data_IF_777742452104
#
_entry.id   IF_777742452104
#
_cell.length_a   1.000
_cell.length_b   1.000
_cell.length_c   1.000
_cell.angle_alpha   90.00
_cell.angle_beta   90.00
_cell.angle_gamma   90.00
#
_symmetry.space_group_name_H-M   'P 1'
#
loop_
_entity.id
_entity.type
_entity.pdbx_description
1 polymer ?
#
# COMPACT_ATOMS: atom_id res chain seq x y z
N UNK A 1 10.65 5.52 12.74
CA UNK A 1 10.25 6.63 14.17
C UNK A 1 9.80 5.43 15.05
N UNK A 2 10.47 5.32 16.45
CA UNK A 2 9.23 4.11 17.53
C UNK A 2 7.97 5.07 17.93
N UNK A 3 7.11 4.97 17.50
CA UNK A 3 6.40 6.37 18.05
C UNK A 3 5.43 5.91 18.75
N UNK A 4 5.17 4.12 18.25
CA UNK A 4 4.76 2.86 19.30
C UNK A 4 4.85 2.88 20.51
N UNK A 5 5.94 2.52 20.91
CA UNK A 5 6.19 2.43 22.11
C UNK A 5 6.67 3.44 23.19
N UNK A 6 6.88 4.81 22.52
CA UNK A 6 6.47 6.06 23.21
C UNK A 6 5.31 6.19 23.60
N UNK A 7 4.10 5.94 22.56
CA UNK A 7 3.20 6.14 23.71
C UNK A 7 2.73 5.00 24.49
N UNK A 8 3.21 3.70 24.18
CA UNK A 8 2.78 2.61 25.43
C UNK A 8 3.08 3.09 26.47
N UNK A 9 4.34 3.53 26.68
CA UNK A 9 5.18 4.23 27.90
C UNK A 9 4.98 5.89 28.46
N UNK A 10 3.71 6.02 27.72
CA UNK A 10 2.85 7.10 28.24
C UNK A 10 3.68 8.71 27.87
N UNK A 11 4.73 8.76 26.82
CA UNK A 11 6.06 10.14 26.64
C UNK A 11 4.94 10.58 25.24
N UNK A 12 3.78 10.21 25.05
CA UNK A 12 3.13 10.90 23.84
C UNK A 12 1.64 11.01 24.53
N UNK A 13 0.91 12.16 24.13
CA UNK A 13 -0.18 12.84 25.02
C UNK A 13 -1.20 11.99 23.37
N UNK A 14 -0.48 11.81 22.75
CA UNK A 14 -1.76 11.93 21.41
C UNK A 14 -1.33 10.15 20.43
N UNK A 15 -2.74 9.21 20.58
CA UNK A 15 -2.31 7.97 19.96
C UNK A 15 -1.24 8.26 18.25
N UNK A 16 -0.83 7.52 18.91
CA UNK A 16 -0.32 7.25 17.21
C UNK A 16 -0.90 6.77 15.95
N UNK A 17 -0.98 6.74 14.34
CA UNK A 17 -1.74 6.27 13.76
C UNK A 17 -1.64 4.97 13.83
N UNK A 18 -2.26 4.36 13.13
CA UNK A 18 -2.19 2.83 13.22
C UNK A 18 -1.39 2.21 12.36
N UNK A 19 0.11 1.21 12.34
CA UNK A 19 0.97 1.01 12.07
C UNK A 19 0.24 -0.14 10.59
N UNK A 20 0.17 0.22 9.66
CA UNK A 20 -0.09 -0.53 8.40
C UNK A 20 0.89 -1.27 7.92
N UNK A 21 0.68 -2.72 7.55
CA UNK A 21 1.39 -3.31 6.93
C UNK A 21 1.88 -3.02 5.80
N UNK A 22 2.81 -3.21 5.25
CA UNK A 22 2.79 -3.54 3.48
C UNK A 22 1.90 -4.40 2.77
N UNK A 23 1.62 -5.39 3.17
CA UNK A 23 0.62 -6.35 3.09
C UNK A 23 -0.68 -5.57 3.39
N UNK A 24 -1.47 -4.94 4.33
CA UNK A 24 -2.28 -4.58 3.95
C UNK A 24 -2.38 -3.21 3.41
N UNK A 25 -1.18 -2.08 2.79
CA UNK A 25 -1.13 -1.14 2.52
C UNK A 25 -1.34 -1.82 0.44
N UNK A 26 -0.12 -2.82 -0.34
CA UNK A 26 -0.21 -3.29 -1.31
C UNK A 26 -1.38 -4.32 -1.55
N UNK A 27 -2.00 -4.82 -0.70
CA UNK A 27 -2.84 -6.46 -0.97
C UNK A 27 -3.87 -6.25 -0.74
N UNK A 28 -4.65 -5.05 -0.44
CA UNK A 28 -6.18 -4.82 0.49
C UNK A 28 -7.01 -4.94 -0.19
N UNK A 29 -8.07 -4.50 0.09
CA UNK A 29 -9.88 -4.71 -0.87
C UNK A 29 -9.78 -3.54 -1.43
N UNK A 30 -8.98 -2.52 -1.57
CA UNK A 30 -9.23 -1.01 -1.56
C UNK A 30 -9.37 -0.64 -3.20
N UNK A 31 -8.67 -2.00 -3.74
CA UNK A 31 -8.75 -2.09 -5.16
C UNK A 31 -9.38 -3.22 -6.26
N UNK A 32 -10.68 -3.66 -5.32
CA UNK A 32 -11.62 -4.83 -6.12
C UNK A 32 -11.87 -4.01 -6.79
N UNK A 33 -12.23 -4.81 -8.12
CA UNK A 33 -12.85 -4.04 -9.54
C UNK A 33 -12.05 -3.07 -10.30
N UNK A 34 -10.78 -2.44 -10.02
CA UNK A 34 -9.99 -1.57 -10.33
C UNK A 34 -9.25 -2.23 -11.13
N UNK A 35 -8.97 -1.46 -12.87
CA UNK A 35 -8.36 -2.20 -13.68
C UNK A 35 -6.45 -1.93 -13.24
N UNK A 36 -5.26 -2.50 -13.69
CA UNK A 36 -4.25 -1.59 -13.73
C UNK A 36 -4.24 -0.49 -14.44
N UNK A 37 -3.22 0.98 -13.66
CA UNK A 37 -3.03 1.94 -14.01
C UNK A 37 -1.78 1.92 -15.47
N UNK A 38 -1.27 0.49 -15.99
CA UNK A 38 -0.57 0.64 -16.69
C UNK A 38 -0.76 0.82 -17.72
N UNK A 39 -0.30 1.49 -18.79
CA UNK A 39 -0.63 1.83 -20.02
C UNK A 39 -1.14 0.76 -21.04
N UNK A 40 -2.47 0.99 -21.63
CA UNK A 40 -2.71 -0.59 -22.57
C UNK A 40 -3.18 -1.58 -21.85
N UNK A 41 -3.01 -1.74 -20.56
CA UNK A 41 -2.78 -2.52 -19.80
C UNK A 41 -4.59 -3.06 -19.14
N UNK A 42 -5.29 -4.12 -19.38
CA UNK A 42 -7.01 -4.00 -19.26
C UNK A 42 -6.78 -5.10 -17.83
N UNK A 43 -6.14 -5.64 -17.64
CA UNK A 43 -5.96 -6.89 -16.51
C UNK A 43 -6.84 -6.15 -15.13
N UNK A 44 -7.06 -6.84 -14.35
CA UNK A 44 -7.81 -6.47 -13.11
C UNK A 44 -6.38 -6.31 -12.26
N UNK A 45 -6.28 -5.11 -11.63
CA UNK A 45 -5.27 -4.57 -10.31
C UNK A 45 -5.50 -5.60 -9.08
N UNK A 46 -4.13 -6.17 -8.80
CA UNK A 46 -4.15 -7.02 -7.68
C UNK A 46 -3.56 -6.54 -6.84
N UNK A 47 -2.51 -5.25 -6.50
CA UNK A 47 -1.71 -4.60 -6.02
C UNK A 47 -2.07 -3.02 -5.95
N UNK A 48 -1.66 -2.69 -4.42
CA UNK A 48 -2.41 -0.76 -4.37
C UNK A 48 -0.37 -0.34 -4.20
N UNK A 49 0.02 0.44 -5.16
CA UNK A 49 1.74 0.83 -4.61
C UNK A 49 1.32 2.10 -3.46
N UNK A 50 2.26 1.69 -2.25
CA UNK A 50 2.53 2.71 -1.20
C UNK A 50 3.69 4.29 -1.24
N UNK A 51 3.76 3.55 -2.30
CA UNK A 51 4.36 5.50 -2.69
C UNK A 51 3.67 6.41 -3.78
N UNK A 52 2.79 5.84 -4.98
CA UNK A 52 1.83 6.57 -5.48
C UNK A 52 0.29 6.32 -5.76
N UNK A 53 0.13 5.08 -4.48
CA UNK A 53 -1.25 5.25 -4.45
C UNK A 53 -1.99 4.11 -5.59
N UNK A 54 -1.37 4.24 -6.89
CA UNK A 54 -1.91 3.93 -8.24
C UNK A 54 -2.11 1.97 -7.60
N UNK A 55 -3.03 1.29 -8.55
CA UNK A 55 -3.72 -0.06 -8.85
C UNK A 55 -2.65 -0.53 -10.00
N UNK A 56 -2.22 -1.80 -9.72
CA UNK A 56 -1.85 -2.73 -10.66
C UNK A 56 -2.22 -4.03 -10.82
N UNK A 57 -1.61 -4.87 -11.74
CA UNK A 57 -1.44 -5.90 -11.55
C UNK A 57 -0.39 -6.64 -11.54
N UNK A 58 0.11 -7.81 -11.04
CA UNK A 58 0.89 -8.60 -10.99
C UNK A 58 1.84 -8.45 -11.70
N UNK A 59 2.20 -8.40 -12.88
CA UNK A 59 3.07 -8.32 -14.31
C UNK A 59 3.52 -6.76 -13.83
N UNK A 60 3.35 -5.95 -14.09
CA UNK A 60 3.19 -4.42 -13.87
C UNK A 60 3.92 -3.89 -12.51
N UNK A 61 3.04 -4.85 -11.63
CA UNK A 61 3.86 -4.35 -10.51
C UNK A 61 5.31 -5.14 -9.54
N UNK A 62 5.48 -6.24 -9.71
CA UNK A 62 6.07 -6.98 -9.53
C UNK A 62 7.17 -7.97 -10.57
N UNK A 63 6.66 -8.46 -11.62
CA UNK A 63 7.29 -8.65 -12.49
C UNK A 63 8.25 -7.56 -13.52
N UNK A 64 7.50 -6.97 -13.77
CA UNK A 64 8.32 -6.01 -14.97
C UNK A 64 8.87 -4.72 -13.85
N UNK A 65 8.40 -4.56 -12.27
CA UNK A 65 8.12 -3.62 -10.97
C UNK A 65 8.10 -2.13 -11.70
N UNK A 66 6.68 -2.26 -10.42
CA UNK A 66 6.36 -0.74 -10.72
C UNK A 66 7.74 0.16 -10.09
N UNK A 67 8.65 1.01 -11.31
CA UNK A 67 9.47 2.04 -10.66
C UNK A 67 8.75 3.45 -10.81
N UNK A 68 8.31 3.49 -9.38
CA UNK A 68 7.68 4.41 -9.46
C UNK A 68 8.55 5.96 -8.64
#
# INVERSE_FOLDING_TARGET
MMKYPWFKCGYLDQRPALFVTPAKICFGFDGVGQTCAFSNCTDLAAARCSHCAAFFCLEHFVIKTHFC
#
